data_IF_281288190910
#
_entry.id   IF_281288190910
#
_cell.length_a   1.000
_cell.length_b   1.000
_cell.length_c   1.000
_cell.angle_alpha   90.00
_cell.angle_beta   90.00
_cell.angle_gamma   90.00
#
_symmetry.space_group_name_H-M   'P 1'
#
loop_
_entity.id
_entity.type
_entity.pdbx_description
1 polymer ?
#
# COMPACT_ATOMS: atom_id res chain seq x y z
N UNK A 1 9.87 -8.07 -10.70
CA UNK A 1 7.71 -8.44 -10.47
C UNK A 1 7.77 -8.01 -11.91
N UNK A 2 6.88 -8.35 -13.01
CA UNK A 2 6.03 -8.14 -14.06
C UNK A 2 4.43 -7.75 -13.69
N UNK A 3 4.45 -6.70 -14.44
CA UNK A 3 2.88 -6.28 -13.93
C UNK A 3 2.18 -6.01 -15.43
N UNK A 4 1.23 -6.42 -15.69
CA UNK A 4 0.43 -6.57 -17.07
C UNK A 4 -1.32 -6.00 -16.44
N UNK A 5 -1.89 -5.01 -17.62
CA UNK A 5 -3.41 -5.21 -17.65
C UNK A 5 -3.49 -4.62 -16.07
N UNK A 6 -2.72 -3.40 -15.75
CA UNK A 6 -3.57 -2.71 -14.19
C UNK A 6 -4.28 -1.63 -14.66
N UNK A 7 -5.33 -1.56 -13.89
CA UNK A 7 -5.94 -0.46 -14.11
C UNK A 7 -5.47 0.60 -13.55
N UNK A 8 -5.69 2.29 -14.07
CA UNK A 8 -4.78 2.83 -13.62
C UNK A 8 -5.83 3.73 -12.51
N UNK A 9 -6.45 3.18 -11.52
CA UNK A 9 -7.49 3.21 -10.45
C UNK A 9 -6.89 1.90 -9.25
N UNK A 10 -7.46 2.32 -7.67
CA UNK A 10 -7.75 1.17 -7.08
C UNK A 10 -8.49 1.17 -6.07
N UNK A 11 -9.29 0.08 -5.65
CA UNK A 11 -9.86 -0.19 -4.86
C UNK A 11 -9.67 -0.93 -3.35
N UNK A 12 -8.48 -1.38 -3.37
CA UNK A 12 -8.02 -1.82 -2.30
C UNK A 12 -6.67 -1.40 -2.21
N UNK A 13 -6.61 -1.32 -0.46
CA UNK A 13 -4.96 -1.11 -0.28
C UNK A 13 -4.58 -2.12 0.85
N UNK A 14 -3.38 -2.29 0.85
CA UNK A 14 -2.60 -3.41 1.49
C UNK A 14 -1.89 -2.87 2.81
N UNK A 15 -1.07 -3.55 4.01
CA UNK A 15 -0.14 -3.36 4.35
C UNK A 15 0.91 -4.85 4.80
N UNK A 16 1.77 -4.75 5.17
CA UNK A 16 2.43 -5.65 5.97
C UNK A 16 2.68 -5.58 7.16
N UNK A 17 2.26 -6.34 8.25
CA UNK A 17 2.72 -5.93 9.50
C UNK A 17 4.24 -6.54 10.13
N UNK A 18 4.57 -7.03 9.25
CA UNK A 18 5.85 -8.03 9.84
C UNK A 18 7.26 -7.35 8.85
N UNK A 19 7.26 -7.08 8.14
CA UNK A 19 8.19 -6.74 6.90
C UNK A 19 8.14 -5.53 6.18
N UNK A 20 9.05 -4.78 5.64
CA UNK A 20 9.47 -3.97 4.95
C UNK A 20 9.31 -4.45 3.69
N UNK A 21 8.81 -3.68 2.45
CA UNK A 21 8.92 -3.52 0.84
C UNK A 21 9.66 -2.99 0.29
N UNK A 22 10.37 -3.20 -0.58
CA UNK A 22 11.13 -1.66 -1.44
C UNK A 22 10.98 -2.44 -2.97
N UNK A 23 10.37 -0.74 -3.89
CA UNK A 23 10.02 -0.70 -4.94
C UNK A 23 10.70 -0.24 -5.73
N UNK A 24 10.65 0.12 -7.09
CA UNK A 24 11.58 0.46 -8.02
C UNK A 24 11.10 -0.31 -9.10
N UNK A 25 10.82 1.34 -10.34
CA UNK A 25 10.77 0.75 -11.71
C UNK A 25 12.05 0.70 -12.48
N UNK A 26 12.28 -0.88 -13.34
CA UNK A 26 12.96 -1.03 -14.62
C UNK A 26 13.06 -0.22 -15.54
N UNK A 27 14.34 0.50 -15.78
CA UNK A 27 14.27 1.88 -16.55
C UNK A 27 13.98 3.06 -16.12
N UNK A 28 13.76 3.46 -15.01
CA UNK A 28 12.95 5.16 -14.50
C UNK A 28 11.72 5.13 -15.08
N UNK A 29 11.15 5.06 -15.49
CA UNK A 29 9.54 4.89 -15.89
C UNK A 29 8.88 5.61 -14.84
N UNK A 30 7.82 6.88 -15.04
CA UNK A 30 7.32 7.24 -14.00
C UNK A 30 6.32 6.42 -13.63
N UNK A 31 5.43 5.81 -12.25
CA UNK A 31 4.45 5.35 -11.65
C UNK A 31 4.19 5.95 -10.60
N UNK A 32 3.25 5.52 -9.72
CA UNK A 32 2.30 5.93 -8.89
C UNK A 32 2.38 4.93 -7.49
N UNK A 33 2.08 5.43 -6.71
CA UNK A 33 1.63 4.85 -5.27
C UNK A 33 0.69 5.35 -3.99
N UNK A 34 -0.63 4.86 -3.94
CA UNK A 34 -1.30 5.65 -2.86
C UNK A 34 -0.64 4.87 -1.83
N UNK A 35 -0.80 5.82 -0.60
CA UNK A 35 0.01 5.39 1.07
C UNK A 35 -1.27 5.96 2.03
N UNK A 36 -1.06 5.05 2.55
CA UNK A 36 -1.63 5.62 4.15
C UNK A 36 -0.50 5.28 5.58
N UNK A 37 -0.73 5.82 6.43
CA UNK A 37 -0.06 5.64 7.65
C UNK A 37 -0.30 4.45 8.10
N UNK A 38 0.52 3.70 8.77
CA UNK A 38 0.45 2.71 9.44
C UNK A 38 -0.05 2.83 10.98
N UNK A 39 -1.35 1.53 10.88
CA UNK A 39 -2.08 1.66 11.92
C UNK A 39 -2.09 0.30 12.45
N UNK A 40 -0.97 -0.19 12.94
CA UNK A 40 -1.24 -1.59 13.99
C UNK A 40 -1.58 -1.80 15.26
N UNK A 41 -2.26 -1.85 15.54
CA UNK A 41 -2.46 -2.10 17.02
C UNK A 41 -1.48 -3.15 18.12
N UNK A 42 -0.80 -2.26 19.02
CA UNK A 42 0.40 -3.08 19.59
C UNK A 42 -0.13 -2.59 21.39
N UNK A 43 -1.82 -3.78 21.72
CA UNK A 43 -1.67 -3.55 22.96
C UNK A 43 -2.43 -4.39 23.06
N UNK A 44 -2.84 -5.13 24.87
CA UNK A 44 -2.91 -6.29 25.39
C UNK A 44 -4.73 -6.39 25.10
N UNK A 45 -5.21 -7.41 25.71
CA UNK A 45 -6.63 -7.82 25.49
C UNK A 45 -7.86 -6.56 25.85
N UNK A 46 -7.09 -6.00 26.77
CA UNK A 46 -8.59 -5.18 27.81
C UNK A 46 -8.82 -3.98 27.17
N UNK A 47 -8.20 -3.67 26.38
CA UNK A 47 -8.18 -1.80 25.44
C UNK A 47 -8.89 -1.98 23.87
N UNK A 48 -9.29 -2.86 23.46
CA UNK A 48 -9.91 -3.52 22.26
C UNK A 48 -11.40 -3.13 22.32
N UNK A 49 -11.81 -3.65 23.42
CA UNK A 49 -13.22 -4.28 23.49
C UNK A 49 -13.78 -3.26 23.57
N UNK A 50 -13.71 -1.52 23.35
CA UNK A 50 -14.60 -0.44 23.45
C UNK A 50 -14.20 0.96 21.95
N UNK A 51 -13.22 -0.19 21.17
CA UNK A 51 -13.30 0.79 19.86
C UNK A 51 -13.37 0.01 18.84
N UNK A 52 -14.87 0.83 18.16
CA UNK A 52 -15.45 0.09 17.19
C UNK A 52 -14.89 0.25 16.01
N UNK A 53 -13.49 0.26 15.79
CA UNK A 53 -12.65 0.42 14.75
C UNK A 53 -11.88 -0.45 14.33
N UNK A 54 -11.29 -1.46 14.98
CA UNK A 54 -10.21 -2.35 15.58
C UNK A 54 -10.85 -3.69 14.78
N UNK A 55 -10.07 -4.04 13.70
CA UNK A 55 -10.02 -5.26 13.06
C UNK A 55 -9.38 -6.23 12.99
N UNK A 56 -9.56 -7.47 12.91
CA UNK A 56 -8.42 -8.53 12.74
C UNK A 56 -8.18 -9.14 11.77
N UNK A 57 -7.21 -8.89 11.13
CA UNK A 57 -6.11 -9.16 9.87
C UNK A 57 -6.72 -11.21 9.75
N UNK A 58 -7.37 -11.54 8.57
CA UNK A 58 -8.10 -12.76 8.06
C UNK A 58 -6.47 -14.02 8.21
N UNK A 59 -5.61 -13.82 8.45
CA UNK A 59 -4.58 -14.35 8.39
C UNK A 59 -4.12 -15.32 9.92
N UNK A 60 -4.01 -16.48 9.97
CA UNK A 60 -3.77 -17.67 11.20
C UNK A 60 -2.31 -16.77 11.66
N UNK A 61 -2.63 -16.46 13.52
CA UNK A 61 -1.70 -15.86 13.92
C UNK A 61 -1.78 -13.86 13.19
N UNK A 62 -2.85 -13.51 13.07
CA UNK A 62 -3.06 -12.23 11.96
C UNK A 62 -3.51 -11.01 13.63
N UNK A 63 -2.74 -10.34 13.23
CA UNK A 63 -2.53 -8.71 13.77
C UNK A 63 -3.97 -7.62 14.11
N UNK A 64 -4.10 -7.08 14.87
CA UNK A 64 -4.85 -5.92 15.06
C UNK A 64 -4.87 -4.85 14.43
N UNK A 65 -5.65 -4.30 13.38
CA UNK A 65 -5.60 -2.93 12.89
C UNK A 65 -6.64 -2.33 12.79
N UNK A 66 -6.86 -0.44 12.77
CA UNK A 66 -7.42 0.03 12.34
C UNK A 66 -7.41 0.46 10.64
N UNK A 67 -8.56 0.02 9.89
CA UNK A 67 -8.74 0.79 8.53
C UNK A 67 -8.20 1.79 8.47
N UNK A 68 -7.45 2.70 7.21
CA UNK A 68 -7.09 3.84 6.82
C UNK A 68 -8.69 4.59 6.67
N UNK A 69 -9.11 5.79 6.42
CA UNK A 69 -10.62 6.66 6.01
C UNK A 69 -9.36 6.89 4.86
N UNK A 70 -10.54 7.21 3.55
CA UNK A 70 -10.39 7.62 2.33
C UNK A 70 -9.66 8.78 2.46
N UNK A 71 -9.68 9.56 3.42
CA UNK A 71 -9.35 10.74 3.57
C UNK A 71 -7.93 11.30 4.01
N UNK A 72 -7.36 10.00 4.44
CA UNK A 72 -6.14 9.65 4.93
C UNK A 72 -4.89 9.36 3.86
N UNK A 73 -5.54 8.50 2.25
CA UNK A 73 -5.10 8.19 1.76
C UNK A 73 -4.07 9.64 0.94
N UNK A 74 -2.86 9.45 0.45
CA UNK A 74 -1.88 10.17 -0.51
C UNK A 74 -1.73 9.39 -1.46
N UNK A 75 -2.08 9.98 -2.86
CA UNK A 75 -0.91 9.22 -3.92
C UNK A 75 0.38 10.26 -4.34
N UNK A 76 1.64 9.37 -4.21
CA UNK A 76 2.88 9.70 -4.85
C UNK A 76 3.13 9.49 -6.27
N UNK A 77 3.53 10.17 -7.40
CA UNK A 77 3.81 10.00 -8.37
C UNK A 77 5.51 9.57 -7.94
N UNK A 78 6.32 8.95 -8.72
CA UNK A 78 7.44 8.76 -8.54
C UNK A 78 8.27 8.51 -9.94
N UNK A 79 9.15 9.10 -10.09
CA UNK A 79 10.25 9.33 -11.52
C UNK A 79 11.38 9.31 -11.49
N UNK A 80 11.98 8.55 -12.56
CA UNK A 80 13.54 8.14 -12.49
C UNK A 80 14.15 7.07 -11.96
N UNK A 81 14.84 7.30 -11.40
CA UNK A 81 15.79 6.18 -10.82
C UNK A 81 15.64 6.10 -9.24
N UNK A 82 14.69 5.98 -8.89
CA UNK A 82 14.40 6.07 -7.42
C UNK A 82 13.60 4.80 -6.29
N UNK A 83 13.96 4.55 -5.83
CA UNK A 83 13.31 3.34 -5.01
C UNK A 83 12.70 4.02 -3.91
N UNK A 84 11.53 3.38 -3.63
CA UNK A 84 10.42 3.58 -2.53
C UNK A 84 10.90 2.40 -1.65
N UNK A 85 11.03 2.61 0.20
CA UNK A 85 11.12 1.79 1.03
C UNK A 85 9.64 2.05 1.83
N UNK A 86 8.98 0.86 1.95
CA UNK A 86 7.73 1.00 2.67
C UNK A 86 7.90 0.34 4.11
N UNK A 87 7.83 0.94 4.88
CA UNK A 87 8.19 0.82 6.23
C UNK A 87 7.03 -0.22 6.74
N UNK A 88 7.34 -1.17 7.67
CA UNK A 88 6.43 -1.98 8.76
C UNK A 88 4.57 -1.34 8.82
N UNK A 89 3.85 -1.82 8.62
CA UNK A 89 2.42 -1.10 8.66
C UNK A 89 1.77 -0.21 7.50
N UNK A 90 2.66 -0.07 7.03
CA UNK A 90 2.60 1.58 5.65
C UNK A 90 1.17 0.79 5.05
N UNK A 91 0.01 1.60 4.87
CA UNK A 91 -0.86 0.91 3.73
C UNK A 91 0.04 1.19 2.11
N UNK A 92 -0.26 0.94 1.69
CA UNK A 92 -0.25 0.65 -0.03
C UNK A 92 -0.89 0.16 -1.30
N UNK A 93 -0.78 1.01 -2.02
CA UNK A 93 -2.03 0.34 -3.20
C UNK A 93 -1.20 0.58 -4.35
N UNK A 94 -0.69 -0.28 -5.41
CA UNK A 94 0.65 0.09 -6.27
C UNK A 94 1.38 -0.98 -6.60
N UNK A 95 2.47 -0.91 -7.14
CA UNK A 95 2.65 0.35 -8.47
C UNK A 95 1.68 0.29 -9.34
N UNK A 96 1.07 1.81 -9.65
CA UNK A 96 0.12 2.24 -10.67
C UNK A 96 1.30 2.51 -11.52
N UNK A 97 0.90 2.46 -12.91
CA UNK A 97 1.48 3.15 -14.12
C UNK A 97 0.81 3.57 -15.32
N UNK A 98 0.94 4.27 -15.95
CA UNK A 98 0.34 4.44 -17.26
C UNK A 98 1.01 3.31 -18.71
N UNK A 99 0.35 2.45 -19.08
CA UNK A 99 0.69 1.51 -20.00
C UNK A 99 0.38 0.19 -20.20
N UNK A 100 0.78 -0.76 -20.62
CA UNK A 100 -0.06 -1.58 -20.92
C UNK A 100 0.72 -3.03 -20.03
N UNK A 101 2.18 -2.63 -19.85
CA UNK A 101 3.27 -3.33 -18.76
C UNK A 101 4.25 -2.72 -18.54
N UNK A 102 4.64 -2.73 -17.31
CA UNK A 102 5.72 -2.33 -16.43
C UNK A 102 6.54 -3.48 -15.74
N UNK A 103 8.01 -3.23 -15.54
CA UNK A 103 8.47 -4.52 -14.43
C UNK A 103 8.80 -3.58 -13.31
N UNK A 104 8.76 -4.01 -12.46
CA UNK A 104 9.36 -3.28 -10.98
C UNK A 104 10.62 -4.38 -10.47
N UNK A 105 11.69 -3.89 -9.71
CA UNK A 105 12.50 -4.66 -8.64
C UNK A 105 11.54 -4.80 -7.23
N UNK A 106 11.51 -5.63 -6.90
CA UNK A 106 10.78 -5.84 -5.94
C UNK A 106 11.23 -6.51 -4.53
N UNK A 107 11.94 -5.76 -3.91
CA UNK A 107 12.36 -6.31 -2.52
C UNK A 107 11.67 -6.69 -1.31
N UNK A 108 12.28 -8.07 -0.98
CA UNK A 108 10.97 -8.21 0.38
C UNK A 108 11.59 -9.09 0.80
N UNK A 109 11.42 -9.94 2.31
CA UNK A 109 11.69 -10.74 2.45
C UNK A 109 10.45 -12.20 2.49
N UNK A 110 11.43 -13.09 1.89
CA UNK A 110 10.79 -14.68 1.39
C UNK A 110 9.10 -14.97 2.24
N UNK A 111 9.09 -14.52 3.67
CA UNK A 111 7.98 -14.57 4.28
C UNK A 111 6.91 -13.93 4.47
N UNK A 112 6.60 -12.67 3.64
CA UNK A 112 5.71 -11.80 3.24
C UNK A 112 4.33 -12.10 2.66
N UNK A 113 3.55 -13.10 1.82
CA UNK A 113 3.18 -13.82 2.09
C UNK A 113 2.18 -14.25 3.00
N UNK A 114 2.73 -14.51 4.25
CA UNK A 114 1.24 -14.37 5.59
C UNK A 114 0.57 -13.32 5.08
N UNK A 115 -0.25 -13.27 4.50
CA UNK A 115 -1.28 -12.45 4.39
C UNK A 115 -1.63 -11.52 5.47
N UNK A 116 -1.22 -10.30 5.13
CA UNK A 116 -1.27 -9.27 5.93
C UNK A 116 -2.94 -8.37 5.77
N UNK A 117 -3.37 -7.73 6.22
CA UNK A 117 -4.69 -6.85 6.20
C UNK A 117 -4.96 -6.43 4.93
N UNK A 118 -6.52 -6.71 4.76
CA UNK A 118 -6.82 -5.98 3.44
C UNK A 118 -8.04 -5.22 3.98
N UNK A 119 -7.80 -3.91 2.82
CA UNK A 119 -9.29 -3.09 3.38
C UNK A 119 -9.94 -2.72 1.74
N UNK A 120 -11.10 -2.94 1.27
CA UNK A 120 -11.33 -1.93 0.25
C UNK A 120 -11.75 -0.50 0.45
N UNK A 121 -11.12 0.17 -0.67
CA UNK A 121 -11.45 1.71 -0.80
C UNK A 121 -11.78 1.54 -2.37
N UNK A 122 -12.77 2.26 -2.60
CA UNK A 122 -12.50 2.72 -3.85
C UNK A 122 -11.81 4.18 -4.24
N UNK A 123 -10.58 4.20 -4.44
CA UNK A 123 -9.93 5.29 -4.80
C UNK A 123 -9.36 5.03 -6.91
N UNK A 124 -10.22 6.48 -7.57
CA UNK A 124 -10.04 7.16 -8.51
C UNK A 124 -8.68 8.10 -8.61
N UNK A 125 -7.82 7.68 -9.80
CA UNK A 125 -6.69 8.46 -9.56
C UNK A 125 -7.03 9.63 -10.86
N UNK A 126 -7.79 10.58 -10.30
CA UNK A 126 -8.45 11.85 -10.65
C UNK A 126 -7.39 13.15 -10.66
N UNK A 127 -6.29 13.09 -11.35
CA UNK A 127 -5.43 14.39 -11.88
C UNK A 127 -6.01 15.70 -11.80
N UNK A 128 -6.36 16.36 -10.79
CA UNK A 128 -5.93 17.61 -10.91
C UNK A 128 -4.45 17.56 -11.36
N UNK A 129 -4.12 17.80 -12.69
CA UNK A 129 -3.02 18.13 -12.97
C UNK A 129 -2.58 19.72 -12.46
N UNK A 130 -2.40 19.83 -11.14
CA UNK A 130 -2.32 21.21 -10.58
C UNK A 130 -0.97 21.65 -12.03
N UNK A 131 -0.99 22.56 -12.53
CA UNK A 131 -0.31 23.48 -13.42
C UNK A 131 1.10 23.57 -12.95
N UNK A 132 2.28 23.22 -13.35
CA UNK A 132 3.53 22.93 -12.78
C UNK A 132 3.38 24.70 -13.05
N UNK A 133 4.03 25.18 -11.92
CA UNK A 133 4.33 26.46 -12.41
C UNK A 133 5.78 26.66 -12.54
#
# INVERSE_FOLDING_TARGET
MHLQDRPFEFCKITHHANVTQCLGSIGGHAWYLGVAKPSIVVTSSDEISNSKKVVKSSCAGGHYYVPPVVEDVRVFRISGNKFVKLHRGTWHAGPLFKGDTMDFYNLELSNTNWSSGYQWMIVKLEFLVLPTV
#
